data_IF_080025349761
#
_entry.id   IF_080025349761
#
_cell.length_a   1.000
_cell.length_b   1.000
_cell.length_c   1.000
_cell.angle_alpha   90.00
_cell.angle_beta   90.00
_cell.angle_gamma   90.00
#
_symmetry.space_group_name_H-M   'P 1'
#
loop_
_entity.id
_entity.type
_entity.pdbx_description
1 polymer ?
#
# COMPACT_ATOMS: atom_id res chain seq x y z
N UNK A 1 17.44 1.93 26.19
CA UNK A 1 16.65 1.80 25.05
C UNK A 1 15.27 1.07 25.01
N UNK A 2 14.18 1.67 24.97
CA UNK A 2 13.05 1.29 25.34
C UNK A 2 12.88 0.37 23.80
N UNK A 3 13.10 -0.91 23.77
CA UNK A 3 12.00 -1.46 23.06
C UNK A 3 11.18 -1.26 22.89
N UNK A 4 10.64 -0.57 21.80
CA UNK A 4 8.95 -0.44 21.39
C UNK A 4 8.88 -2.24 21.46
N UNK A 5 7.76 -2.50 21.93
CA UNK A 5 7.22 -3.84 21.70
C UNK A 5 6.47 -4.12 20.16
N UNK A 6 7.32 -4.09 19.54
CA UNK A 6 7.26 -3.99 17.82
C UNK A 6 6.28 -4.95 17.20
N UNK A 7 4.81 -5.01 18.15
CA UNK A 7 3.68 -5.81 17.34
C UNK A 7 2.56 -4.79 16.79
N UNK A 8 2.69 -3.76 17.31
CA UNK A 8 1.72 -2.74 16.39
C UNK A 8 2.25 -1.74 15.96
N UNK A 9 2.10 -1.65 14.50
CA UNK A 9 2.33 -0.23 13.99
C UNK A 9 0.48 0.40 13.81
N UNK A 10 0.83 1.55 14.42
CA UNK A 10 -0.34 2.58 14.60
C UNK A 10 -1.03 2.45 12.87
N UNK A 11 -2.45 2.36 12.50
CA UNK A 11 -3.01 3.21 11.47
C UNK A 11 -2.59 4.36 10.74
N UNK A 12 -2.15 5.13 11.69
CA UNK A 12 -1.22 6.46 11.28
C UNK A 12 0.04 6.21 10.80
N UNK A 13 0.83 5.11 11.40
CA UNK A 13 2.37 5.11 11.01
C UNK A 13 2.43 4.27 10.23
N UNK A 14 1.12 3.15 9.49
CA UNK A 14 0.65 2.33 8.06
C UNK A 14 0.57 3.55 6.89
N UNK A 15 0.08 4.75 7.73
CA UNK A 15 -0.54 5.64 6.19
C UNK A 15 0.38 6.41 6.14
N UNK A 16 1.68 6.83 7.03
CA UNK A 16 3.13 7.36 6.72
C UNK A 16 3.65 6.86 5.87
N UNK A 17 3.45 5.95 6.00
CA UNK A 17 4.41 4.19 5.68
C UNK A 17 4.03 4.36 4.09
N UNK A 18 2.72 3.89 3.85
CA UNK A 18 2.07 3.58 2.33
C UNK A 18 2.56 5.42 1.14
N UNK A 19 1.83 6.46 2.25
CA UNK A 19 2.56 7.57 1.57
C UNK A 19 3.91 7.66 1.25
N UNK A 20 4.61 7.29 1.47
CA UNK A 20 6.19 7.27 1.69
C UNK A 20 6.93 6.58 0.80
N UNK A 21 5.89 5.06 0.69
CA UNK A 21 6.15 4.21 -0.57
C UNK A 21 5.84 4.64 -1.68
N UNK A 22 4.35 4.93 -1.90
CA UNK A 22 3.93 5.45 -3.22
C UNK A 22 4.66 6.46 -3.68
N UNK A 23 4.82 7.66 -2.94
CA UNK A 23 5.87 8.67 -3.67
C UNK A 23 7.35 8.04 -4.11
N UNK A 24 7.47 7.07 -2.77
CA UNK A 24 9.40 6.43 -3.83
C UNK A 24 9.14 5.64 -4.55
N UNK A 25 8.13 4.90 -4.99
CA UNK A 25 7.84 4.14 -6.20
C UNK A 25 7.68 4.93 -7.44
N UNK A 26 7.13 6.32 -7.14
CA UNK A 26 6.58 7.53 -8.59
C UNK A 26 7.65 7.70 -8.95
N UNK A 27 8.67 8.68 -7.64
CA UNK A 27 10.10 9.33 -7.63
C UNK A 27 10.93 8.38 -8.17
N UNK A 28 11.34 7.39 -8.08
CA UNK A 28 11.98 6.28 -8.68
C UNK A 28 11.99 5.27 -9.82
N UNK A 29 10.76 5.63 -10.09
CA UNK A 29 10.10 4.97 -11.30
C UNK A 29 10.46 3.52 -11.11
N UNK A 30 9.92 2.79 -9.50
CA UNK A 30 10.74 1.41 -8.82
C UNK A 30 9.50 0.19 -9.92
N UNK A 31 10.24 -0.58 -10.43
CA UNK A 31 10.14 -1.91 -11.25
C UNK A 31 8.87 -2.33 -10.33
N UNK A 32 8.04 -3.47 -10.75
CA UNK A 32 6.98 -4.17 -10.10
C UNK A 32 7.61 -5.29 -8.60
N UNK A 33 8.34 -5.60 -9.38
CA UNK A 33 9.73 -6.89 -8.89
C UNK A 33 10.22 -6.06 -7.57
N UNK A 34 10.67 -5.09 -7.62
CA UNK A 34 11.56 -4.33 -6.39
C UNK A 34 10.15 -3.96 -5.15
N UNK A 35 9.16 -3.83 -5.71
CA UNK A 35 8.40 -3.13 -4.53
C UNK A 35 7.87 -3.80 -3.02
N UNK A 36 8.67 -5.03 -3.13
CA UNK A 36 8.06 -5.98 -2.44
C UNK A 36 9.36 -5.51 -1.10
N UNK A 37 10.50 -6.00 -1.78
CA UNK A 37 11.64 -5.75 -1.59
C UNK A 37 12.05 -3.98 -0.89
N UNK A 38 11.27 -2.95 -1.44
CA UNK A 38 11.55 -1.65 -1.34
C UNK A 38 10.37 -1.50 0.17
N UNK A 39 9.42 -2.21 0.13
CA UNK A 39 8.32 -1.43 1.22
C UNK A 39 8.76 -2.60 2.32
N UNK A 40 9.63 -3.88 1.80
CA UNK A 40 9.82 -4.41 3.62
C UNK A 40 11.32 -3.47 3.99
N UNK A 41 12.06 -3.15 2.89
CA UNK A 41 12.84 -2.14 4.09
C UNK A 41 12.58 -0.85 4.37
N UNK A 42 11.28 0.22 3.89
CA UNK A 42 10.73 0.72 3.68
C UNK A 42 10.17 0.65 5.63
N UNK A 43 9.28 -0.67 5.67
CA UNK A 43 8.76 -0.93 6.75
C UNK A 43 9.84 -0.95 8.06
N UNK A 44 10.60 -1.69 8.01
CA UNK A 44 11.63 -2.33 8.89
C UNK A 44 12.43 -0.80 8.95
N UNK A 45 12.91 -0.08 8.27
CA UNK A 45 12.93 1.42 8.71
C UNK A 45 12.99 2.10 9.54
N UNK A 46 11.07 1.85 9.53
CA UNK A 46 10.40 2.82 10.42
C UNK A 46 10.20 2.02 11.62
N UNK A 47 10.09 1.01 11.77
CA UNK A 47 9.86 -0.12 12.94
C UNK A 47 11.04 -0.71 13.56
N UNK A 48 12.11 -0.88 12.75
CA UNK A 48 13.16 -1.01 13.60
C UNK A 48 13.38 -2.88 13.54
N UNK A 49 12.59 -3.76 13.12
CA UNK A 49 12.45 -4.57 13.02
C UNK A 49 11.74 -5.38 11.55
N UNK A 50 11.85 -6.78 11.38
CA UNK A 50 11.19 -7.30 10.42
C UNK A 50 9.83 -7.30 9.76
N UNK A 51 9.36 -6.67 8.63
CA UNK A 51 8.61 -6.08 8.56
C UNK A 51 7.52 -7.15 7.98
N UNK A 52 6.13 -7.08 8.94
CA UNK A 52 5.45 -8.31 9.29
C UNK A 52 4.06 -8.34 7.72
N UNK A 53 4.56 -9.91 7.25
CA UNK A 53 3.80 -10.19 6.25
C UNK A 53 2.36 -9.50 5.71
N UNK A 54 1.67 -9.08 7.14
CA UNK A 54 0.38 -8.64 6.45
C UNK A 54 0.32 -6.90 6.60
N UNK A 55 1.61 -6.04 6.96
CA UNK A 55 1.79 -5.14 6.84
C UNK A 55 2.23 -5.02 4.99
N UNK A 56 2.81 -5.55 4.51
CA UNK A 56 3.42 -5.92 3.35
C UNK A 56 2.35 -6.02 2.51
N UNK A 57 1.92 -7.11 2.49
CA UNK A 57 0.38 -7.54 1.74
C UNK A 57 -0.32 -5.95 1.88
N UNK A 58 -0.66 -5.15 2.65
CA UNK A 58 -1.88 -4.16 2.92
C UNK A 58 -1.05 -3.35 2.62
N UNK A 59 0.75 -3.15 2.16
CA UNK A 59 1.34 -1.68 1.14
C UNK A 59 1.07 -2.29 0.38
N UNK A 60 1.22 -3.55 -0.28
CA UNK A 60 1.41 -3.43 -1.80
C UNK A 60 -0.22 -3.72 -2.60
N UNK A 61 -1.51 -4.74 -1.44
CA UNK A 61 -2.67 -4.15 -2.05
C UNK A 61 -2.59 -2.65 -2.44
N UNK A 62 -2.83 -1.71 -2.39
CA UNK A 62 -2.78 -0.85 -2.29
C UNK A 62 -3.28 -0.44 -4.03
N UNK A 63 -2.91 -1.40 -4.94
CA UNK A 63 -3.25 -1.52 -6.50
C UNK A 63 -4.21 -1.90 -6.88
N UNK A 64 -5.33 -2.83 -6.07
CA UNK A 64 -6.29 -3.89 -6.32
C UNK A 64 -7.25 -2.84 -5.77
N UNK A 65 -7.25 -1.15 -5.28
CA UNK A 65 -7.98 -0.53 -5.12
C UNK A 65 -8.61 0.46 -6.58
N UNK A 66 -8.79 -0.20 -7.41
CA UNK A 66 -9.66 0.55 -8.42
C UNK A 66 -10.62 0.44 -8.80
N UNK A 67 -11.08 0.94 -7.13
CA UNK A 67 -13.16 1.03 -7.25
C UNK A 67 -13.49 0.72 -8.87
N UNK A 68 -14.60 0.74 -8.47
CA UNK A 68 -15.60 -0.75 -9.52
C UNK A 68 -15.63 -0.40 -11.13
N UNK A 69 -15.68 -1.31 -11.76
CA UNK A 69 -15.90 -1.28 -13.18
C UNK A 69 -17.27 0.23 -12.86
N UNK A 70 -17.48 0.83 -13.37
CA UNK A 70 -18.38 2.15 -13.53
C UNK A 70 -19.60 1.31 -14.53
N UNK A 71 -20.10 0.92 -13.86
CA UNK A 71 -21.58 0.69 -14.72
C UNK A 71 -22.31 1.48 -14.55
N UNK A 72 -21.75 2.59 -15.30
CA UNK A 72 -22.38 3.60 -15.84
C UNK A 72 -23.03 3.35 -17.52
N UNK A 73 -23.79 2.07 -17.41
CA UNK A 73 -24.95 2.60 -18.25
C UNK A 73 -26.04 1.97 -18.40
N UNK A 74 -27.22 2.12 -18.07
CA UNK A 74 -28.35 1.94 -17.78
C UNK A 74 -29.37 3.45 -17.55
N UNK A 75 -30.55 3.87 -18.10
CA UNK A 75 -30.96 2.97 -19.62
C UNK A 75 -31.22 3.97 -20.69
N UNK A 76 -31.13 2.95 -21.85
CA UNK A 76 -31.87 4.26 -23.38
C UNK A 76 -32.92 3.44 -23.92
N UNK A 77 -33.80 4.21 -23.69
CA UNK A 77 -34.82 3.71 -24.56
C UNK A 77 -35.11 3.92 -26.14
N UNK A 78 -35.44 2.67 -26.99
CA UNK A 78 -36.09 2.43 -27.75
C UNK A 78 -36.94 1.64 -27.61
N UNK A 79 -38.39 2.07 -27.83
CA UNK A 79 -38.91 2.42 -29.04
C UNK A 79 -38.23 1.91 -30.29
N UNK A 80 -38.90 0.62 -30.61
CA UNK A 80 -39.87 0.28 -32.00
C UNK A 80 -40.57 -0.84 -31.57
#
# INVERSE_FOLDING_TARGET
MSKRSANFISAFEFDVIREAFRRSVVESCLPPQEWQRHAADLVRSFIGIEAPAEVLAALLDVRTKKSPPAEADGPNAGLE
#
